data_IF_667014682148
#
_entry.id   IF_667014682148
#
_cell.length_a   1.000
_cell.length_b   1.000
_cell.length_c   1.000
_cell.angle_alpha   90.00
_cell.angle_beta   90.00
_cell.angle_gamma   90.00
#
_symmetry.space_group_name_H-M   'P 1'
#
loop_
_entity.id
_entity.type
_entity.pdbx_description
1 polymer ?
#
# COMPACT_ATOMS: atom_id res chain seq x y z
N UNK A 1 10.89 -5.37 -9.18
CA UNK A 1 11.55 -4.46 -8.57
C UNK A 1 10.82 -2.99 -8.60
N UNK A 2 11.38 -2.36 -7.77
CA UNK A 2 10.77 -0.67 -7.64
C UNK A 2 12.35 0.18 -7.54
N UNK A 3 12.09 0.74 -8.09
CA UNK A 3 12.99 1.94 -8.10
C UNK A 3 12.57 3.65 -8.17
N UNK A 4 13.40 4.30 -7.22
CA UNK A 4 12.97 5.65 -7.22
C UNK A 4 13.99 6.60 -7.40
N UNK A 5 14.88 7.48 -8.46
CA UNK A 5 15.98 7.35 -8.63
C UNK A 5 16.01 8.93 -8.88
N UNK A 6 16.89 9.67 -8.23
CA UNK A 6 16.97 10.93 -8.09
C UNK A 6 15.71 12.19 -8.26
N UNK A 7 14.80 11.33 -7.27
CA UNK A 7 13.17 12.29 -7.53
C UNK A 7 13.39 13.42 -6.46
N UNK A 8 13.03 14.60 -7.25
CA UNK A 8 12.98 15.54 -6.49
C UNK A 8 11.44 15.92 -6.81
N UNK A 9 10.72 16.69 -6.09
CA UNK A 9 9.34 17.29 -5.63
C UNK A 9 9.24 18.50 -4.67
N UNK A 10 8.45 19.44 -5.13
CA UNK A 10 8.45 20.78 -5.14
C UNK A 10 6.98 20.73 -5.26
N UNK A 11 6.49 21.47 -3.95
CA UNK A 11 4.83 21.95 -4.18
C UNK A 11 5.00 23.08 -4.06
N UNK A 12 3.68 24.07 -4.81
CA UNK A 12 3.49 24.99 -5.32
C UNK A 12 4.89 25.89 -5.50
N UNK A 13 5.97 25.55 -6.70
CA UNK A 13 6.78 26.58 -7.41
C UNK A 13 6.37 27.67 -7.57
N UNK A 14 7.65 28.28 -6.96
CA UNK A 14 7.18 30.05 -7.28
C UNK A 14 6.36 30.84 -6.13
N UNK A 15 6.04 30.45 -5.13
CA UNK A 15 4.96 30.80 -4.62
C UNK A 15 5.38 31.19 -2.41
N UNK A 16 4.92 31.79 -2.52
CA UNK A 16 5.56 31.82 -0.71
C UNK A 16 5.15 30.87 0.01
N UNK A 17 4.45 29.54 -0.59
CA UNK A 17 3.90 28.79 -0.08
C UNK A 17 5.40 27.17 -0.68
N UNK A 18 6.26 27.51 -1.04
CA UNK A 18 7.02 26.81 -2.20
C UNK A 18 7.55 25.71 -0.88
N UNK A 19 7.81 24.27 -1.43
CA UNK A 19 8.08 23.46 -0.37
C UNK A 19 8.56 22.19 -1.31
N UNK A 20 10.21 22.31 -0.93
CA UNK A 20 10.94 21.26 -1.39
C UNK A 20 10.57 19.95 -0.66
N UNK A 21 10.05 19.10 -1.19
CA UNK A 21 9.85 17.72 -0.37
C UNK A 21 10.66 16.50 -0.31
N UNK A 22 11.19 16.80 -1.33
CA UNK A 22 12.12 15.75 -2.01
C UNK A 22 12.96 16.42 -2.84
N UNK A 23 15.02 16.12 -2.49
CA UNK A 23 15.85 16.53 -3.14
C UNK A 23 16.74 15.68 -3.30
N UNK A 24 16.79 14.93 -4.47
CA UNK A 24 17.52 13.81 -4.98
C UNK A 24 16.83 12.37 -4.25
N UNK A 25 15.95 12.22 -3.57
CA UNK A 25 14.87 10.89 -2.78
C UNK A 25 15.89 9.64 -4.19
N UNK A 26 16.15 8.61 -3.08
CA UNK A 26 16.19 7.50 -3.62
C UNK A 26 15.59 6.72 -2.71
N UNK A 27 15.21 5.72 -3.38
CA UNK A 27 14.22 4.45 -2.51
C UNK A 27 13.98 3.21 -3.41
N UNK A 28 14.65 1.90 -2.90
CA UNK A 28 14.21 0.83 -3.99
C UNK A 28 13.86 -0.18 -3.03
N UNK A 29 13.29 -0.75 -3.87
CA UNK A 29 12.23 -2.49 -3.54
C UNK A 29 12.53 -3.63 -3.90
N UNK A 30 13.12 -4.28 -3.87
CA UNK A 30 13.52 -5.34 -4.42
C UNK A 30 12.37 -6.42 -4.78
N UNK A 31 12.64 -7.62 -4.96
CA UNK A 31 11.29 -8.45 -5.41
C UNK A 31 11.16 -9.55 -4.64
N UNK A 32 9.96 -9.29 -3.90
CA UNK A 32 9.58 -10.38 -2.75
C UNK A 32 9.98 -9.84 -1.57
N UNK A 33 10.70 -8.41 -1.70
CA UNK A 33 10.60 -7.61 -0.38
C UNK A 33 9.37 -6.90 0.49
N UNK A 34 8.94 -7.47 1.75
CA UNK A 34 7.79 -6.29 2.13
C UNK A 34 9.10 -5.65 3.27
N UNK A 35 8.53 -4.05 2.73
CA UNK A 35 9.38 -3.04 3.44
C UNK A 35 7.90 -2.08 4.30
N UNK A 36 8.48 -2.44 5.38
CA UNK A 36 7.77 -1.08 6.50
C UNK A 36 8.40 -0.19 6.38
N UNK A 37 8.05 1.62 6.08
CA UNK A 37 8.27 2.55 6.01
C UNK A 37 7.49 3.37 6.99
N UNK A 38 8.11 3.67 8.49
CA UNK A 38 7.85 4.59 9.53
C UNK A 38 8.14 6.22 9.32
N UNK A 39 8.00 6.72 10.10
CA UNK A 39 8.44 8.17 10.07
C UNK A 39 7.00 9.20 10.69
N UNK A 40 7.47 10.53 11.16
CA UNK A 40 7.19 11.82 11.47
C UNK A 40 5.85 12.24 10.07
N UNK A 41 4.82 12.81 10.72
CA UNK A 41 3.37 13.70 10.02
C UNK A 41 4.51 14.38 8.74
N UNK A 42 4.10 14.63 7.75
CA UNK A 42 5.01 15.56 6.62
C UNK A 42 6.47 15.22 6.22
N UNK A 43 6.69 13.45 6.82
CA UNK A 43 7.81 13.33 6.28
C UNK A 43 7.94 12.81 4.67
N UNK A 44 7.43 12.63 3.89
CA UNK A 44 6.86 12.46 2.36
C UNK A 44 6.21 11.08 2.25
N UNK A 45 5.84 9.91 3.24
CA UNK A 45 5.78 8.93 3.14
C UNK A 45 4.52 8.63 2.45
N UNK A 46 2.84 9.47 2.37
CA UNK A 46 1.86 9.40 1.50
C UNK A 46 2.71 10.17 0.57
N UNK A 47 3.58 10.72 0.17
CA UNK A 47 3.74 11.65 -1.81
C UNK A 47 4.63 10.21 -1.76
N UNK A 48 5.70 9.28 -1.54
CA UNK A 48 6.07 8.81 -1.81
C UNK A 48 5.04 7.39 -2.35
N UNK A 49 4.64 7.32 -2.16
CA UNK A 49 3.53 6.15 -2.59
C UNK A 49 2.61 6.80 -3.48
N UNK A 50 2.12 8.17 -3.70
CA UNK A 50 1.49 9.15 -4.55
C UNK A 50 1.95 8.81 -5.85
N UNK A 51 4.07 9.29 -5.96
CA UNK A 51 4.40 8.90 -6.69
C UNK A 51 4.18 7.43 -7.61
N UNK A 52 4.40 6.83 -6.88
CA UNK A 52 4.79 5.20 -7.30
C UNK A 52 3.64 4.93 -8.36
N UNK A 53 2.12 5.35 -7.11
CA UNK A 53 1.14 5.16 -7.57
C UNK A 53 0.66 5.85 -9.44
N UNK A 54 1.53 7.05 -8.99
CA UNK A 54 1.54 8.09 -10.73
C UNK A 54 0.49 9.14 -9.99
N UNK A 55 -0.55 9.38 -8.89
CA UNK A 55 -0.60 10.12 -9.09
C UNK A 55 -0.77 11.84 -8.42
N UNK A 56 0.45 11.74 -8.34
CA UNK A 56 1.78 13.10 -8.26
C UNK A 56 2.50 12.77 -9.23
N UNK A 57 2.86 13.47 -10.25
CA UNK A 57 3.81 13.84 -11.19
C UNK A 57 5.29 14.07 -10.36
N UNK A 58 6.52 13.64 -10.56
CA UNK A 58 7.98 14.47 -10.40
C UNK A 58 8.47 15.56 -10.77
N UNK A 59 9.06 16.59 -10.21
CA UNK A 59 9.64 17.43 -11.29
C UNK A 59 11.00 17.07 -11.61
N UNK A 60 11.81 16.26 -10.82
CA UNK A 60 13.33 15.32 -11.30
C UNK A 60 13.13 14.31 -11.35
N UNK A 61 13.89 13.33 -11.77
CA UNK A 61 14.26 12.00 -11.41
C UNK A 61 13.39 10.70 -11.83
N UNK A 62 13.19 9.42 -11.99
CA UNK A 62 12.89 8.38 -12.39
C UNK A 62 11.98 7.54 -11.74
N UNK A 63 10.53 7.30 -11.91
CA UNK A 63 10.19 6.02 -11.48
C UNK A 63 10.34 4.94 -12.49
N UNK A 64 10.80 4.01 -11.86
CA UNK A 64 11.19 2.45 -12.74
C UNK A 64 10.36 1.34 -12.27
N UNK A 65 9.84 0.66 -12.64
CA UNK A 65 9.14 -0.52 -12.42
C UNK A 65 9.64 -1.42 -13.05
N UNK A 66 9.95 -2.33 -12.66
CA UNK A 66 10.58 -3.53 -13.41
C UNK A 66 11.58 -3.23 -14.52
N UNK A 67 12.93 -2.39 -13.96
CA UNK A 67 13.54 -1.68 -14.94
C UNK A 67 12.84 -0.91 -15.94
N UNK A 68 11.72 -0.57 -16.13
CA UNK A 68 10.85 0.26 -16.89
C UNK A 68 10.55 1.75 -16.53
N UNK A 69 11.00 2.64 -17.25
CA UNK A 69 10.32 4.04 -16.41
C UNK A 69 8.89 4.56 -17.09
N UNK A 70 8.37 4.68 -15.71
CA UNK A 70 6.79 4.78 -15.63
C UNK A 70 6.39 6.36 -15.45
N UNK A 71 7.14 6.71 -15.52
CA UNK A 71 7.02 8.66 -15.18
C UNK A 71 5.71 9.62 -16.33
N UNK A 72 5.59 8.92 -17.13
CA UNK A 72 4.90 9.40 -18.57
C UNK A 72 3.40 8.32 -18.88
N UNK A 73 3.49 7.45 -17.95
CA UNK A 73 2.17 6.47 -17.24
C UNK A 73 0.93 7.25 -16.50
N UNK A 74 -0.47 7.30 -17.16
CA UNK A 74 -0.86 7.74 -16.35
C UNK A 74 -1.39 6.23 -14.83
N UNK A 75 -2.14 7.14 -13.92
CA UNK A 75 -2.26 6.56 -12.53
C UNK A 75 -2.77 5.11 -13.03
N UNK A 76 -3.71 4.90 -13.54
CA UNK A 76 -4.97 4.38 -14.14
C UNK A 76 -3.87 3.01 -14.80
N UNK A 77 -3.15 3.10 -15.33
CA UNK A 77 -1.81 2.59 -16.48
C UNK A 77 -0.95 1.60 -15.40
N UNK A 78 -0.94 2.51 -14.14
CA UNK A 78 0.45 2.07 -13.01
C UNK A 78 -0.92 1.19 -11.69
N UNK A 79 -2.02 0.95 -12.12
CA UNK A 79 -2.95 0.56 -11.33
C UNK A 79 -3.24 -0.92 -11.97
N UNK A 80 -2.82 -0.94 -13.30
CA UNK A 80 -2.85 -2.40 -13.72
C UNK A 80 -1.85 -3.65 -13.15
N UNK A 81 -1.35 -3.21 -12.38
CA UNK A 81 -0.16 -4.27 -11.70
C UNK A 81 0.75 -3.35 -10.79
N UNK A 82 -0.14 -2.47 -9.97
CA UNK A 82 -0.23 -1.80 -8.16
C UNK A 82 -1.24 -2.51 -8.13
N UNK A 83 -1.40 -3.11 -6.72
CA UNK A 83 -2.48 -3.11 -5.65
C UNK A 83 -1.86 -2.27 -4.82
N UNK A 84 -3.52 -1.46 -4.30
CA UNK A 84 -3.25 -0.54 -3.28
C UNK A 84 -4.59 -0.57 -2.60
N UNK A 85 -4.30 -0.62 -1.29
CA UNK A 85 -5.20 -1.09 0.13
C UNK A 85 -4.91 0.43 1.24
N UNK A 86 -6.07 1.19 0.60
CA UNK A 86 -6.37 2.70 1.53
C UNK A 86 -6.37 2.97 3.49
N UNK A 87 -5.79 3.64 3.85
CA UNK A 87 -6.06 3.90 5.14
C UNK A 87 -8.01 4.39 5.09
N UNK A 88 -8.72 4.78 4.35
CA UNK A 88 -9.98 4.67 4.07
C UNK A 88 -10.57 3.67 3.48
N UNK A 89 -11.28 2.49 3.87
CA UNK A 89 -11.49 1.29 3.37
C UNK A 89 -12.42 1.54 2.05
N UNK A 90 -12.98 2.34 2.23
CA UNK A 90 -13.94 3.78 1.02
C UNK A 90 -13.46 3.70 0.03
N UNK A 91 -12.18 4.10 0.07
CA UNK A 91 -11.50 4.89 -1.22
C UNK A 91 -10.97 3.58 -2.24
N UNK A 92 -11.22 2.38 -1.59
CA UNK A 92 -10.90 1.03 -2.70
C UNK A 92 -12.07 0.37 -3.12
N UNK A 93 -12.99 0.93 -2.65
CA UNK A 93 -14.53 0.41 -3.03
C UNK A 93 -15.72 0.96 -3.03
N UNK A 94 -16.85 0.68 -3.67
CA UNK A 94 -18.06 1.26 -3.81
C UNK A 94 -18.96 0.28 -2.72
N UNK A 95 -19.25 1.63 -1.80
CA UNK A 95 -19.81 0.88 -0.55
C UNK A 95 -21.35 0.57 -0.78
N UNK A 96 -21.97 1.28 -2.08
CA UNK A 96 -23.69 0.87 -2.72
C UNK A 96 -23.73 -0.57 -3.08
N UNK A 97 -22.55 -1.00 -3.60
CA UNK A 97 -22.58 -2.28 -4.52
C UNK A 97 -22.15 -3.20 -3.26
N UNK A 98 -22.51 -4.37 -4.32
CA UNK A 98 -22.25 -5.84 -3.53
C UNK A 98 -20.60 -5.94 -3.46
N UNK A 99 -20.34 -6.80 -2.44
CA UNK A 99 -18.81 -7.35 -2.70
C UNK A 99 -19.06 -8.45 -3.87
N UNK A 100 -19.68 -8.44 -4.77
CA UNK A 100 -19.70 -9.59 -5.75
C UNK A 100 -19.34 -8.14 -6.56
N UNK A 101 -20.27 -7.05 -6.64
CA UNK A 101 -19.95 -6.29 -7.83
C UNK A 101 -18.38 -5.63 -7.98
N UNK A 102 -17.66 -5.70 -6.31
CA UNK A 102 -16.80 -5.00 -6.18
C UNK A 102 -15.89 -5.63 -6.61
N UNK A 103 -15.75 -7.02 -6.12
CA UNK A 103 -14.75 -7.78 -6.46
C UNK A 103 -14.69 -8.26 -8.26
N UNK A 104 -15.70 -8.15 -8.85
CA UNK A 104 -15.78 -8.55 -10.22
C UNK A 104 -15.51 -7.09 -10.85
N UNK A 105 -15.43 -5.69 -10.43
CA UNK A 105 -14.71 -4.70 -11.22
C UNK A 105 -13.39 -4.91 -10.87
N UNK A 106 -12.67 -5.50 -9.95
CA UNK A 106 -11.40 -5.47 -9.39
C UNK A 106 -10.71 -6.90 -10.31
N UNK A 107 -11.80 -7.66 -10.67
CA UNK A 107 -11.03 -8.54 -11.48
C UNK A 107 -11.18 -8.41 -12.92
N UNK A 108 -11.77 -6.70 -13.27
CA UNK A 108 -11.59 -6.55 -14.53
C UNK A 108 -10.34 -5.47 -14.39
N UNK A 109 -9.76 -5.13 -14.06
CA UNK A 109 -8.37 -4.50 -13.68
C UNK A 109 -7.55 -4.48 -14.61
N UNK A 110 -7.18 -3.77 -15.55
CA UNK A 110 -6.39 -4.00 -16.50
C UNK A 110 -6.13 -4.83 -18.02
N UNK A 111 -8.00 -4.81 -17.82
CA UNK A 111 -8.46 -5.68 -19.19
C UNK A 111 -9.02 -4.81 -20.31
N UNK A 112 -9.11 -4.53 -21.37
CA UNK A 112 -9.96 -3.69 -22.19
C UNK A 112 -11.71 -3.85 -21.89
N UNK A 113 -12.14 -2.98 -21.69
CA UNK A 113 -13.48 -2.58 -22.17
C UNK A 113 -14.46 -2.86 -23.48
N UNK A 114 -15.07 -4.20 -23.33
CA UNK A 114 -16.10 -4.06 -24.21
C UNK A 114 -17.49 -4.68 -23.68
N UNK A 115 -18.18 -4.79 -24.67
CA UNK A 115 -19.91 -5.38 -24.43
C UNK A 115 -19.52 -6.23 -23.96
N UNK A 116 -19.34 -6.96 -22.29
CA UNK A 116 -19.13 -8.08 -21.60
C UNK A 116 -20.40 -7.69 -20.51
N UNK A 117 -20.45 -8.32 -19.74
CA UNK A 117 -21.82 -8.52 -18.77
C UNK A 117 -20.33 -7.95 -17.35
N UNK A 118 -20.73 -7.29 -16.17
CA UNK A 118 -19.92 -6.72 -15.22
C UNK A 118 -19.85 -7.60 -14.30
N UNK A 119 -20.61 -8.84 -14.21
CA UNK A 119 -20.80 -9.57 -13.32
C UNK A 119 -20.29 -10.92 -14.13
N UNK A 120 -19.33 -11.98 -13.76
CA UNK A 120 -19.09 -13.26 -14.35
C UNK A 120 -19.53 -14.51 -13.83
N UNK A 121 -20.72 -14.85 -13.75
CA UNK A 121 -21.04 -15.97 -12.84
C UNK A 121 -20.05 -16.85 -12.94
N UNK A 122 -19.20 -17.23 -13.33
CA UNK A 122 -18.29 -18.46 -13.86
C UNK A 122 -17.34 -18.34 -12.93
N UNK A 123 -17.01 -17.04 -12.34
CA UNK A 123 -16.13 -16.37 -11.50
C UNK A 123 -16.66 -16.13 -9.85
N UNK A 124 -18.06 -16.49 -9.48
CA UNK A 124 -18.56 -16.62 -8.26
C UNK A 124 -17.74 -17.81 -7.62
N UNK A 125 -17.41 -18.64 -7.68
CA UNK A 125 -16.67 -19.79 -6.77
C UNK A 125 -15.31 -19.33 -6.51
N UNK A 126 -14.57 -18.89 -7.82
CA UNK A 126 -13.18 -18.24 -7.13
C UNK A 126 -13.21 -16.85 -5.95
N UNK A 127 -14.07 -16.25 -6.32
CA UNK A 127 -14.40 -15.34 -5.45
C UNK A 127 -14.89 -15.94 -4.08
N UNK A 128 -15.74 -16.80 -3.59
CA UNK A 128 -15.97 -17.30 -2.63
C UNK A 128 -14.94 -17.85 -2.27
N UNK A 129 -13.86 -18.60 -2.87
CA UNK A 129 -12.57 -19.00 -2.48
C UNK A 129 -11.53 -18.11 -2.23
N UNK A 130 -11.32 -17.04 -2.32
CA UNK A 130 -10.20 -16.04 -2.22
C UNK A 130 -11.32 -15.82 -0.75
N UNK A 131 -12.02 -15.60 -0.74
CA UNK A 131 -12.96 -14.66 0.28
C UNK A 131 -12.84 -15.65 1.80
N UNK A 132 -12.80 -17.25 1.42
CA UNK A 132 -12.99 -17.95 2.64
C UNK A 132 -11.52 -18.08 3.25
N UNK A 133 -10.50 -18.01 2.32
CA UNK A 133 -9.18 -17.69 2.87
C UNK A 133 -8.62 -16.68 4.18
N UNK A 134 -9.63 -16.28 3.85
CA UNK A 134 -9.85 -14.75 5.30
C UNK A 134 -9.94 -15.20 6.42
N UNK A 135 -11.04 -16.37 6.70
CA UNK A 135 -11.33 -16.90 7.83
C UNK A 135 -12.22 -15.87 8.76
N UNK A 136 -13.06 -15.26 7.66
CA UNK A 136 -14.27 -14.29 8.06
C UNK A 136 -15.92 -14.57 7.78
N UNK A 137 -16.02 -15.57 7.28
CA UNK A 137 -17.50 -15.94 7.13
C UNK A 137 -17.79 -14.84 5.80
N UNK A 138 -16.93 -14.10 5.10
CA UNK A 138 -17.57 -13.46 3.50
C UNK A 138 -17.64 -14.21 2.56
N UNK A 139 -17.35 -15.37 2.66
CA UNK A 139 -17.84 -15.76 1.14
C UNK A 139 -19.14 -16.46 0.93
N UNK A 140 -19.88 -16.30 2.03
CA UNK A 140 -21.18 -16.50 2.24
C UNK A 140 -22.22 -15.13 2.25
N UNK A 141 -21.65 -14.03 1.90
CA UNK A 141 -21.70 -12.35 2.35
C UNK A 141 -21.64 -11.93 0.56
N UNK A 142 -21.52 -12.66 -0.58
CA UNK A 142 -21.29 -11.96 -1.59
C UNK A 142 -22.22 -10.75 -2.40
N UNK A 143 -23.34 -11.02 -1.76
CA UNK A 143 -24.66 -10.19 -2.50
C UNK A 143 -24.31 -9.26 -0.94
N UNK A 144 -23.85 -9.35 -0.31
CA UNK A 144 -24.26 -8.44 0.85
C UNK A 144 -23.40 -6.59 0.59
N UNK A 145 -24.34 -5.57 0.43
CA UNK A 145 -23.38 -4.80 0.02
C UNK A 145 -22.08 -3.93 1.21
N UNK A 146 -20.90 -3.60 0.70
CA UNK A 146 -20.02 -3.19 1.11
C UNK A 146 -19.83 -2.04 2.19
N UNK A 147 -21.00 -1.09 2.18
CA UNK A 147 -20.97 -0.22 3.06
C UNK A 147 -21.59 -1.04 4.53
N UNK A 148 -22.43 -2.14 4.26
CA UNK A 148 -22.93 -2.96 5.52
C UNK A 148 -21.39 -3.61 6.34
N UNK A 149 -20.81 -4.07 5.57
CA UNK A 149 -19.85 -4.84 6.59
C UNK A 149 -19.01 -3.85 7.48
N UNK A 150 -18.95 -4.00 8.82
CA UNK A 150 -17.52 -3.73 9.82
C UNK A 150 -16.47 -3.23 8.89
N UNK A 151 -15.74 -2.26 9.84
CA UNK A 151 -14.66 -1.22 9.09
C UNK A 151 -13.49 -2.96 8.72
N UNK A 152 -13.32 -3.65 9.69
CA UNK A 152 -11.98 -4.91 9.69
C UNK A 152 -12.73 -5.31 8.02
N UNK A 153 -13.91 -5.89 8.29
CA UNK A 153 -14.71 -6.68 7.28
C UNK A 153 -14.46 -6.16 5.63
N UNK A 154 -14.49 -4.57 5.40
CA UNK A 154 -14.31 -3.92 4.58
C UNK A 154 -12.48 -3.57 4.25
N UNK A 155 -11.97 -4.01 4.97
CA UNK A 155 -10.53 -3.59 4.43
C UNK A 155 -9.91 -5.26 4.17
N UNK A 156 -10.50 -6.48 5.23
CA UNK A 156 -9.89 -7.60 4.69
C UNK A 156 -10.50 -7.94 3.21
N UNK A 157 -11.84 -7.20 2.72
CA UNK A 157 -12.34 -7.46 1.27
C UNK A 157 -11.48 -6.82 0.47
N UNK A 158 -11.02 -5.33 0.55
CA UNK A 158 -10.12 -4.46 0.00
C UNK A 158 -8.89 -4.55 -0.35
N UNK A 159 -8.33 -5.82 0.67
CA UNK A 159 -6.69 -6.68 0.43
C UNK A 159 -7.25 -7.40 -0.70
N UNK A 160 -8.13 -8.54 -0.57
CA UNK A 160 -8.11 -9.28 -1.42
C UNK A 160 -8.70 -8.53 -2.58
N UNK A 161 -9.11 -7.74 -3.22
CA UNK A 161 -9.69 -6.94 -4.03
C UNK A 161 -8.18 -6.19 -4.85
N UNK A 162 -7.45 -5.91 -4.09
CA UNK A 162 -5.97 -5.48 -4.20
C UNK A 162 -5.00 -6.31 -5.29
N UNK A 163 -5.30 -7.25 -4.50
CA UNK A 163 -4.37 -8.81 -4.70
C UNK A 163 -5.43 -9.79 -5.57
N UNK A 164 -6.71 -9.93 -5.72
CA UNK A 164 -6.91 -10.91 -7.11
C UNK A 164 -6.65 -11.10 -8.22
N UNK A 165 -6.31 -10.14 -9.26
CA UNK A 165 -5.23 -9.99 -10.32
C UNK A 165 -3.84 -9.99 -10.11
N UNK A 166 -3.02 -10.62 -10.97
CA UNK A 166 -1.44 -10.29 -10.59
C UNK A 166 -1.07 -9.39 -10.65
N UNK A 167 -0.48 -8.70 -9.79
CA UNK A 167 0.17 -7.47 -9.45
C UNK A 167 1.82 -7.91 -9.30
N UNK A 168 2.53 -6.82 -9.65
CA UNK A 168 3.46 -6.48 -9.21
C UNK A 168 4.12 -5.95 -8.12
N UNK A 169 3.33 -5.25 -6.88
CA UNK A 169 3.78 -4.53 -6.07
C UNK A 169 2.29 -4.62 -5.47
N UNK A 170 2.26 -4.83 -4.01
CA UNK A 170 1.33 -4.19 -3.00
C UNK A 170 1.87 -3.39 -2.00
N UNK A 171 0.75 -1.52 -2.21
CA UNK A 171 1.15 -0.85 -1.36
C UNK A 171 -0.22 -0.66 -0.38
N UNK A 172 0.26 -0.98 0.58
CA UNK A 172 -0.31 -0.95 2.14
C UNK A 172 -0.24 0.98 3.17
N UNK A 173 -1.07 1.49 3.15
CA UNK A 173 -1.19 3.07 3.17
C UNK A 173 -1.77 3.48 4.52
N UNK A 174 -1.59 2.83 5.61
CA UNK A 174 -1.79 2.99 7.36
C UNK A 174 -3.30 1.71 7.18
N UNK A 175 -3.24 1.38 6.56
CA UNK A 175 -4.11 0.19 6.19
C UNK A 175 -4.98 -0.19 7.38
N UNK A 176 -4.45 0.08 8.64
CA UNK A 176 -5.03 -0.55 10.14
C UNK A 176 -5.02 0.75 10.88
N UNK A 177 -4.90 1.46 10.40
CA UNK A 177 -5.33 2.94 11.62
C UNK A 177 -6.54 3.66 11.86
N UNK A 178 -7.53 2.98 10.85
CA UNK A 178 -8.75 3.61 11.29
C UNK A 178 -9.83 1.64 11.96
N UNK A 179 -9.09 1.50 12.20
CA UNK A 179 -9.54 -0.09 12.94
C UNK A 179 -9.12 -0.01 14.78
N UNK A 180 -10.36 -0.71 15.50
CA UNK A 180 -10.01 -1.28 16.84
C UNK A 180 -8.77 -2.09 16.74
N UNK A 181 -7.98 -2.01 17.65
CA UNK A 181 -6.65 -2.95 17.98
C UNK A 181 -6.60 -4.47 17.60
N UNK A 182 -7.69 -4.90 18.18
CA UNK A 182 -7.80 -6.37 17.66
C UNK A 182 -8.33 -6.88 16.58
N UNK A 183 -8.98 -5.74 15.49
CA UNK A 183 -9.34 -6.24 14.43
C UNK A 183 -8.02 -5.98 13.55
N UNK A 184 -7.34 -4.93 14.06
CA UNK A 184 -6.07 -3.81 13.09
C UNK A 184 -5.19 -5.27 13.49
N UNK A 185 -4.82 -6.23 14.23
CA UNK A 185 -3.82 -7.32 14.25
C UNK A 185 -4.73 -8.56 13.36
N UNK A 186 -5.78 -8.53 13.53
CA UNK A 186 -6.22 -10.08 12.51
C UNK A 186 -6.09 -9.10 10.93
N UNK A 187 -6.05 -7.94 10.71
CA UNK A 187 -6.04 -7.29 9.55
C UNK A 187 -4.36 -7.51 8.82
N UNK A 188 -3.54 -7.14 10.14
CA UNK A 188 -2.25 -7.41 10.10
C UNK A 188 -1.42 -9.31 9.54
N UNK A 189 -2.17 -9.57 10.11
CA UNK A 189 -1.90 -11.38 10.33
C UNK A 189 -2.44 -11.55 8.86
N UNK A 190 -3.68 -11.47 8.18
CA UNK A 190 -4.07 -11.46 6.91
C UNK A 190 -3.06 -10.80 6.06
N UNK A 191 -2.89 -9.81 6.08
CA UNK A 191 -1.77 -9.02 5.34
C UNK A 191 -0.50 -9.89 5.16
N UNK A 192 -0.05 -10.21 6.34
CA UNK A 192 1.30 -10.73 5.92
C UNK A 192 1.40 -12.20 5.25
N UNK A 193 0.42 -13.02 5.86
CA UNK A 193 -0.10 -14.32 5.02
C UNK A 193 -0.64 -14.30 3.55
N UNK A 194 -0.71 -12.90 3.32
CA UNK A 194 -1.37 -12.60 1.96
C UNK A 194 -0.09 -12.54 1.09
N UNK A 195 0.78 -11.66 1.49
CA UNK A 195 1.90 -11.41 1.11
C UNK A 195 3.05 -12.63 1.27
N UNK A 196 3.07 -13.73 2.07
CA UNK A 196 3.81 -14.42 1.74
C UNK A 196 3.19 -15.60 1.12
N UNK A 197 2.01 -16.14 1.18
CA UNK A 197 1.55 -16.89 0.12
C UNK A 197 1.52 -16.84 -1.00
N UNK A 198 1.02 -15.18 -1.62
CA UNK A 198 1.83 -14.79 -3.26
C UNK A 198 2.91 -14.57 -3.05
N UNK A 199 3.62 -14.59 -2.51
CA UNK A 199 5.11 -14.09 -2.96
C UNK A 199 4.72 -12.37 -3.49
N UNK A 200 4.30 -11.47 -2.98
CA UNK A 200 4.56 -10.44 -3.39
C UNK A 200 5.30 -9.47 -2.90
N UNK A 201 5.60 -8.66 -3.86
CA UNK A 201 6.52 -7.05 -3.50
C UNK A 201 5.89 -6.46 -2.42
N UNK A 202 6.07 -5.96 -1.62
CA UNK A 202 5.05 -4.96 -0.64
C UNK A 202 5.91 -4.01 -0.10
N UNK A 203 4.94 -2.32 -0.01
CA UNK A 203 5.67 -1.54 0.91
C UNK A 203 4.48 -0.73 1.80
N UNK A 204 4.37 -1.22 2.49
CA UNK A 204 3.49 -0.41 3.73
C UNK A 204 3.99 0.68 4.79
N UNK A 205 3.40 1.63 4.81
CA UNK A 205 3.45 2.90 5.67
C UNK A 205 2.19 2.69 7.09
N UNK A 206 2.85 2.97 7.98
CA UNK A 206 2.39 2.38 9.17
C UNK A 206 2.99 3.88 10.18
N UNK A 207 1.85 3.65 11.17
CA UNK A 207 2.43 4.98 12.24
C UNK A 207 2.71 3.74 13.76
N UNK A 208 2.13 2.46 13.27
CA UNK A 208 2.46 1.69 14.52
C UNK A 208 3.95 0.87 14.62
N UNK A 209 4.60 1.79 15.47
CA UNK A 209 5.93 1.07 15.65
C UNK A 209 5.94 -0.58 15.86
N UNK A 210 5.33 -1.25 16.32
CA UNK A 210 4.85 -2.45 16.67
C UNK A 210 5.32 -3.71 15.00
N UNK A 211 3.73 -2.70 14.85
CA UNK A 211 3.82 -3.54 13.05
C UNK A 211 5.17 -3.33 12.28
N UNK A 212 5.42 -1.99 12.30
CA UNK A 212 6.79 -2.01 11.60
C UNK A 212 7.85 -2.52 11.95
N UNK A 213 7.97 -3.23 13.44
CA UNK A 213 9.01 -3.94 13.54
C UNK A 213 9.04 -5.47 13.17
N UNK A 214 7.29 -5.79 13.48
CA UNK A 214 6.97 -7.36 13.45
C UNK A 214 6.69 -8.12 12.31
N UNK A 215 6.34 -7.01 11.20
CA UNK A 215 6.22 -7.61 10.15
C UNK A 215 6.82 -6.94 9.14
N UNK A 216 6.98 -7.82 7.67
CA UNK A 216 8.50 -7.29 6.67
C UNK A 216 9.60 -7.42 7.20
N UNK A 217 9.95 -7.57 6.08
CA UNK A 217 11.88 -7.87 6.01
C UNK A 217 13.10 -6.56 5.66
N UNK A 218 12.11 -5.17 5.82
CA UNK A 218 13.12 -4.39 5.67
C UNK A 218 12.16 -3.27 6.44
N UNK A 219 13.23 -2.42 7.16
CA UNK A 219 12.53 -0.85 8.16
C UNK A 219 13.03 0.02 7.34
N UNK A 220 12.49 0.87 6.72
CA UNK A 220 12.62 2.24 6.72
C UNK A 220 12.03 3.24 7.64
N UNK A 221 12.97 3.93 7.61
CA UNK A 221 12.42 5.60 8.78
C UNK A 221 12.79 6.97 7.47
N UNK A 222 12.00 7.50 7.70
CA UNK A 222 12.15 8.64 6.99
C UNK A 222 11.85 10.24 8.37
N UNK A 223 11.94 11.09 7.65
CA UNK A 223 12.49 12.59 8.39
C UNK A 223 12.57 13.40 7.32
N UNK A 224 11.44 14.54 7.12
CA UNK A 224 11.79 15.69 5.87
C UNK A 224 12.53 15.06 4.55
N UNK A 225 11.47 14.33 3.80
CA UNK A 225 11.79 14.03 2.83
C UNK A 225 12.84 12.93 2.39
N UNK A 226 13.95 12.44 3.64
CA UNK A 226 15.08 11.68 3.31
C UNK A 226 14.87 10.13 4.38
N UNK A 227 15.53 9.66 3.65
CA UNK A 227 16.17 8.13 4.43
C UNK A 227 16.90 8.68 5.83
N UNK A 228 16.30 7.76 7.03
CA UNK A 228 17.24 8.33 7.83
C UNK A 228 17.62 6.78 8.93
N UNK A 229 16.80 6.40 8.34
CA UNK A 229 17.23 4.67 9.01
C UNK A 229 16.51 3.58 7.76
N UNK A 230 17.42 2.45 7.42
CA UNK A 230 17.28 1.43 6.62
C UNK A 230 17.83 0.25 7.44
N UNK A 231 17.22 -0.74 7.44
CA UNK A 231 17.78 -1.95 7.84
C UNK A 231 16.49 -2.73 7.37
N UNK A 232 17.35 -4.13 7.15
CA UNK A 232 16.91 -5.74 6.54
C UNK A 232 17.21 -6.23 7.07
N UNK A 233 17.20 -7.78 6.71
CA UNK A 233 17.26 -9.15 7.23
C UNK A 233 17.59 -9.07 8.90
N UNK A 234 18.74 -9.59 9.37
CA UNK A 234 19.37 -9.80 10.75
C UNK A 234 19.02 -8.60 11.44
N UNK A 235 19.41 -6.83 10.73
CA UNK A 235 19.54 -6.11 11.38
C UNK A 235 18.42 -5.53 12.03
N UNK A 236 17.30 -5.77 10.73
CA UNK A 236 15.72 -5.31 10.94
C UNK A 236 15.29 -6.44 12.39
N UNK A 237 15.71 -7.49 12.70
CA UNK A 237 15.15 -8.52 13.30
C UNK A 237 15.81 -8.08 14.97
N UNK A 238 17.15 -7.47 15.06
CA UNK A 238 17.73 -6.85 15.97
C UNK A 238 17.49 -5.35 16.68
N UNK A 239 16.34 -5.31 15.44
CA UNK A 239 15.86 -3.44 15.74
C UNK A 239 14.64 -3.26 17.00
N UNK A 240 14.71 -3.05 18.30
CA UNK A 240 13.76 -2.70 19.00
C UNK A 240 12.81 -1.37 19.05
N UNK A 241 11.57 -1.46 19.33
CA UNK A 241 11.05 -0.01 19.28
C UNK A 241 11.63 1.02 19.96
N UNK A 242 12.65 0.81 21.00
CA UNK A 242 12.89 1.65 21.85
C UNK A 242 14.06 2.61 20.93
N UNK A 243 14.96 1.64 20.23
CA UNK A 243 16.11 2.06 18.75
C UNK A 243 15.21 3.22 17.99
N UNK A 244 14.10 2.50 17.18
CA UNK A 244 13.21 3.68 16.53
C UNK A 244 12.44 5.19 17.26
N UNK A 245 12.14 4.93 18.80
CA UNK A 245 12.03 6.05 19.57
C UNK A 245 13.26 6.93 19.61
N UNK A 246 14.37 6.42 19.98
CA UNK A 246 15.74 7.25 20.36
C UNK A 246 16.03 7.97 18.83
N UNK A 247 15.72 7.31 17.70
CA UNK A 247 16.28 8.17 16.59
C UNK A 247 15.09 9.42 15.88
N UNK A 248 13.79 8.53 16.56
CA UNK A 248 12.84 10.06 16.18
C UNK A 248 12.98 11.37 17.22
N UNK A 249 13.38 11.15 18.49
CA UNK A 249 13.55 12.39 19.60
C UNK A 249 15.02 12.83 19.10
N UNK A 250 15.59 11.80 18.19
CA UNK A 250 17.16 13.12 17.69
C UNK A 250 16.63 13.88 16.79
N UNK A 251 15.94 13.29 15.63
CA UNK A 251 15.48 14.33 14.68
C UNK A 251 14.48 15.04 14.97
N UNK A 252 14.12 15.27 16.29
CA UNK A 252 13.24 16.32 16.97
C UNK A 252 14.06 17.47 17.29
N UNK A 253 15.13 17.18 17.92
CA UNK A 253 16.07 18.25 19.02
C UNK A 253 16.87 18.56 17.84
N UNK A 254 17.07 18.22 16.11
CA UNK A 254 17.86 19.39 15.65
C UNK A 254 16.91 20.32 14.79
N UNK A 255 15.90 20.76 15.12
CA UNK A 255 15.10 22.64 14.93
C UNK A 255 15.78 23.66 15.13
#
# INVERSE_FOLDING_TARGET
MLELKHISKIYNPGLVTEMCLFDDFNFTVNDGEFVSVIGSNGSGKTSMLNIICGSIPVNAGEVLINGKCVNKKKDFERYAYIGRVYQNPSMGNCPNMTILENMSLADNKGKPFGLSFALNKKRYDFYREQLSSLGLGLEDKLHVKMGSLSGGQRQAVSLVMATLTPIDFLILDEHTAALDPKTAEIIMELTDKVVKQKKLTAVMVTHNLRYAVEYGTRLVMMDRGNIILDKAGEDKKDTSIDDILAIFNLSLIHI
#
